data_IF_902270449485
#
_entry.id   IF_902270449485
#
_cell.length_a   1.000
_cell.length_b   1.000
_cell.length_c   1.000
_cell.angle_alpha   90.00
_cell.angle_beta   90.00
_cell.angle_gamma   90.00
#
_symmetry.space_group_name_H-M   'P 1'
#
loop_
_entity.id
_entity.type
_entity.pdbx_description
1 polymer ?
#
# COMPACT_ATOMS: atom_id res chain seq x y z
N UNK A 1 -21.93 4.40 -16.37
CA UNK A 1 -22.22 4.40 -17.63
C UNK A 1 -21.64 3.13 -18.66
N UNK A 2 -22.96 3.10 -19.28
CA UNK A 2 -21.86 2.21 -20.49
C UNK A 2 -20.96 2.03 -21.16
N UNK A 3 -19.68 1.96 -21.63
CA UNK A 3 -18.57 2.06 -21.92
C UNK A 3 -18.91 2.49 -23.52
N UNK A 4 -19.34 2.11 -24.17
CA UNK A 4 -19.62 2.64 -25.52
C UNK A 4 -20.09 4.21 -25.38
N UNK A 5 -20.49 4.53 -24.79
CA UNK A 5 -21.22 5.65 -24.40
C UNK A 5 -20.22 6.53 -24.32
N UNK A 6 -19.45 6.28 -22.63
CA UNK A 6 -18.01 6.41 -22.35
C UNK A 6 -17.09 7.35 -22.92
N UNK A 7 -16.75 5.93 -24.11
CA UNK A 7 -15.94 6.36 -25.22
C UNK A 7 -16.45 7.48 -26.13
N UNK A 8 -17.10 7.20 -26.60
CA UNK A 8 -17.97 8.43 -27.52
C UNK A 8 -18.02 10.06 -26.75
N UNK A 9 -18.53 10.03 -25.44
CA UNK A 9 -18.69 11.24 -24.96
C UNK A 9 -16.75 11.37 -24.83
N UNK A 10 -16.37 10.80 -23.63
CA UNK A 10 -14.60 10.86 -23.66
C UNK A 10 -14.16 11.52 -24.88
N UNK A 11 -14.37 11.21 -26.01
CA UNK A 11 -13.46 11.36 -27.52
C UNK A 11 -14.17 12.74 -27.56
N UNK A 12 -15.21 13.43 -27.73
CA UNK A 12 -16.30 14.15 -27.77
C UNK A 12 -15.17 15.53 -27.32
N UNK A 13 -15.23 15.30 -26.08
CA UNK A 13 -14.62 16.34 -24.91
C UNK A 13 -13.36 16.49 -25.45
N UNK A 14 -12.54 15.26 -25.43
CA UNK A 14 -11.16 15.47 -25.91
C UNK A 14 -11.04 16.20 -27.18
N UNK A 15 -11.46 15.87 -28.07
CA UNK A 15 -11.95 16.80 -29.47
C UNK A 15 -12.25 18.55 -29.36
N UNK A 16 -13.19 18.82 -28.17
CA UNK A 16 -13.40 20.02 -28.36
C UNK A 16 -12.45 20.56 -27.53
N UNK A 17 -11.62 20.34 -26.82
CA UNK A 17 -10.50 20.95 -25.93
C UNK A 17 -9.61 20.60 -26.65
N UNK A 18 -8.82 20.22 -27.88
CA UNK A 18 -7.94 20.60 -28.87
C UNK A 18 -7.05 19.15 -28.41
N UNK A 19 -7.56 17.91 -27.95
CA UNK A 19 -7.03 16.64 -28.10
C UNK A 19 -6.81 15.92 -29.00
N UNK A 20 -7.36 15.98 -29.79
CA UNK A 20 -7.45 15.48 -31.38
C UNK A 20 -6.11 14.34 -31.54
N UNK A 21 -4.77 14.72 -31.18
CA UNK A 21 -3.70 13.68 -31.49
C UNK A 21 -3.44 13.01 -29.92
N UNK A 22 -4.38 12.83 -29.02
CA UNK A 22 -4.16 12.10 -27.26
C UNK A 22 -4.89 10.86 -27.24
N UNK A 23 -4.21 9.70 -27.55
CA UNK A 23 -5.34 8.52 -27.35
C UNK A 23 -6.60 8.52 -25.86
N UNK A 24 -7.14 7.65 -26.08
CA UNK A 24 -8.06 7.42 -25.00
C UNK A 24 -7.95 5.98 -24.97
N UNK A 25 -8.00 5.87 -23.88
CA UNK A 25 -7.42 4.31 -22.98
C UNK A 25 -8.35 3.41 -22.15
N UNK A 26 -8.61 2.62 -21.68
CA UNK A 26 -9.41 1.68 -20.94
C UNK A 26 -8.68 0.80 -20.04
N UNK A 27 -8.65 1.12 -18.75
CA UNK A 27 -7.54 0.07 -17.82
C UNK A 27 -8.40 -0.34 -16.80
N UNK A 28 -8.09 -1.56 -16.63
CA UNK A 28 -8.70 -2.13 -15.19
C UNK A 28 -8.33 -1.80 -13.58
N UNK A 29 -8.29 -0.46 -13.43
CA UNK A 29 -7.85 -0.05 -11.94
C UNK A 29 -9.62 0.02 -11.55
N UNK A 30 -9.10 -0.29 -9.88
CA UNK A 30 -10.15 -0.32 -9.26
C UNK A 30 -10.80 0.99 -7.73
N UNK A 31 -9.46 1.94 -7.73
CA UNK A 31 -9.12 2.88 -7.11
C UNK A 31 -9.16 4.55 -7.74
N UNK A 32 -8.98 4.37 -9.26
CA UNK A 32 -8.87 5.35 -9.68
C UNK A 32 -9.55 5.16 -11.31
N UNK A 33 -9.88 6.55 -10.97
CA UNK A 33 -11.34 6.46 -12.14
C UNK A 33 -10.49 7.00 -13.06
N UNK A 34 -9.54 7.98 -13.56
CA UNK A 34 -9.02 8.84 -14.57
C UNK A 34 -7.40 8.64 -14.50
N UNK A 35 -6.67 9.10 -15.70
CA UNK A 35 -5.48 9.29 -15.88
C UNK A 35 -4.82 10.26 -16.68
N UNK A 36 -4.19 11.29 -16.50
CA UNK A 36 -3.50 11.65 -17.84
C UNK A 36 -2.12 11.50 -17.81
N UNK A 37 -1.27 11.34 -19.04
CA UNK A 37 -0.05 10.76 -19.16
C UNK A 37 0.58 11.70 -20.29
N UNK A 38 0.87 12.57 -20.17
CA UNK A 38 1.57 14.12 -20.83
C UNK A 38 2.42 13.47 -21.62
N UNK A 39 3.38 12.93 -21.47
CA UNK A 39 4.40 12.36 -22.07
C UNK A 39 4.27 11.43 -23.04
N UNK A 40 3.31 10.09 -23.07
CA UNK A 40 2.27 9.64 -23.92
C UNK A 40 1.13 10.32 -25.15
N UNK A 41 0.96 11.31 -24.34
CA UNK A 41 -0.28 11.97 -25.07
C UNK A 41 -1.50 10.93 -24.63
N UNK A 42 -1.85 10.54 -23.56
CA UNK A 42 -3.16 9.49 -23.50
C UNK A 42 -3.43 9.98 -22.13
N UNK A 43 -5.06 9.90 -22.07
CA UNK A 43 -6.00 10.26 -21.12
C UNK A 43 -6.33 8.84 -21.05
N UNK A 44 -6.65 7.90 -20.14
CA UNK A 44 -6.90 6.54 -19.46
C UNK A 44 -8.14 6.69 -18.55
N UNK A 45 -9.30 5.75 -18.89
CA UNK A 45 -10.01 5.66 -18.01
C UNK A 45 -10.28 4.40 -17.39
N UNK A 46 -10.64 4.09 -15.79
CA UNK A 46 -11.31 3.08 -15.27
C UNK A 46 -12.61 2.17 -15.61
N UNK A 47 -12.42 1.01 -16.52
CA UNK A 47 -13.64 0.28 -17.08
C UNK A 47 -14.46 0.39 -16.12
N UNK A 48 -14.20 -0.64 -15.15
CA UNK A 48 -14.89 -1.02 -14.17
C UNK A 48 -15.22 0.32 -12.92
N UNK A 49 -15.04 1.61 -12.71
CA UNK A 49 -15.24 2.59 -12.37
C UNK A 49 -16.10 3.54 -13.50
N UNK A 50 -16.32 3.41 -14.50
CA UNK A 50 -16.64 3.86 -15.61
C UNK A 50 -18.56 3.47 -15.62
N UNK A 51 -18.07 1.70 -15.68
CA UNK A 51 -19.62 1.30 -15.38
C UNK A 51 -20.53 1.55 -14.30
N UNK A 52 -19.96 1.62 -13.22
CA UNK A 52 -20.40 1.86 -11.65
C UNK A 52 -20.90 3.54 -11.73
N UNK A 53 -20.08 4.68 -12.34
CA UNK A 53 -20.41 6.11 -11.86
C UNK A 53 -21.67 6.50 -13.21
N UNK A 54 -22.46 7.48 -12.52
CA UNK A 54 -23.20 7.75 -13.55
C UNK A 54 -22.76 8.75 -14.67
N UNK A 55 -23.53 9.41 -15.44
CA UNK A 55 -23.21 9.93 -16.80
C UNK A 55 -22.19 11.45 -16.46
N UNK A 56 -22.44 12.21 -15.03
CA UNK A 56 -21.78 13.41 -14.26
C UNK A 56 -20.98 13.25 -14.14
N UNK A 57 -20.16 12.15 -13.67
CA UNK A 57 -19.56 11.49 -12.36
C UNK A 57 -18.27 10.99 -13.92
N UNK A 58 -18.92 10.51 -14.39
CA UNK A 58 -18.01 10.02 -15.88
C UNK A 58 -17.37 10.91 -16.76
N UNK A 59 -18.20 12.39 -16.75
CA UNK A 59 -18.15 13.36 -17.53
C UNK A 59 -16.75 14.07 -16.48
N UNK A 60 -17.00 14.31 -15.14
CA UNK A 60 -15.97 15.07 -14.74
C UNK A 60 -14.61 14.62 -14.44
N UNK A 61 -14.75 13.09 -14.40
CA UNK A 61 -13.81 12.32 -14.94
C UNK A 61 -12.91 12.93 -16.01
N UNK A 62 -13.21 12.86 -17.19
CA UNK A 62 -12.83 13.25 -18.32
C UNK A 62 -12.15 14.36 -18.44
N UNK A 63 -13.19 15.51 -17.55
CA UNK A 63 -12.86 16.68 -18.21
C UNK A 63 -11.25 16.85 -17.08
N UNK A 64 -11.66 16.27 -15.82
CA UNK A 64 -10.28 16.30 -14.77
C UNK A 64 -8.79 15.91 -15.67
N UNK A 65 -8.81 14.80 -16.30
CA UNK A 65 -7.55 14.77 -17.23
C UNK A 65 -7.29 15.38 -18.24
N UNK A 66 -8.22 16.08 -18.93
CA UNK A 66 -8.71 16.81 -19.37
C UNK A 66 -7.60 18.15 -19.30
N UNK A 67 -8.19 18.65 -18.14
CA UNK A 67 -7.33 19.67 -17.30
C UNK A 67 -6.11 19.55 -16.98
N UNK A 68 -5.38 18.06 -16.85
CA UNK A 68 -3.83 18.02 -16.90
C UNK A 68 -3.51 17.95 -17.73
N UNK A 69 -3.65 17.49 -18.79
CA UNK A 69 -3.00 17.25 -20.16
C UNK A 69 -3.28 18.76 -20.54
N UNK A 70 -4.55 19.89 -20.52
CA UNK A 70 -4.08 21.46 -20.85
C UNK A 70 -3.28 22.01 -20.00
N UNK A 71 -2.79 21.81 -18.54
CA UNK A 71 -2.13 22.43 -17.77
C UNK A 71 -0.76 22.14 -17.69
N UNK A 72 0.08 20.93 -18.21
CA UNK A 72 1.30 20.37 -18.44
C UNK A 72 1.51 19.97 -17.43
N UNK A 73 2.49 18.78 -18.04
CA UNK A 73 3.74 17.92 -16.78
C UNK A 73 3.94 19.14 -15.62
N UNK A 74 3.85 18.11 -14.02
CA UNK A 74 4.27 18.60 -13.32
C UNK A 74 3.26 19.50 -12.41
N UNK A 75 2.49 20.14 -13.08
CA UNK A 75 1.35 21.31 -12.29
C UNK A 75 0.92 20.80 -10.93
N UNK A 76 0.36 19.81 -10.76
CA UNK A 76 -0.62 18.97 -10.26
C UNK A 76 -1.91 19.77 -10.18
N UNK A 77 -2.67 19.47 -8.82
CA UNK A 77 -3.74 19.80 -8.57
C UNK A 77 -3.41 21.87 -7.91
N UNK A 78 -2.58 22.34 -8.85
CA UNK A 78 -2.46 23.95 -8.27
C UNK A 78 -3.17 24.95 -9.06
N UNK A 79 -3.12 26.14 -8.89
CA UNK A 79 -3.78 26.89 -9.28
C UNK A 79 -4.17 27.24 -10.67
N UNK A 80 -3.11 27.08 -11.16
CA UNK A 80 -3.45 26.61 -12.48
C UNK A 80 -4.29 26.05 -13.22
N UNK A 81 -4.28 24.45 -12.48
CA UNK A 81 -5.27 23.16 -13.14
C UNK A 81 -6.72 23.24 -12.92
N UNK A 82 -6.89 24.32 -11.40
CA UNK A 82 -7.75 24.45 -10.62
C UNK A 82 -8.51 25.68 -11.78
N UNK A 83 -7.97 26.81 -12.31
CA UNK A 83 -8.30 27.29 -13.12
C UNK A 83 -8.96 26.94 -14.25
N UNK A 84 -8.25 26.14 -14.93
CA UNK A 84 -8.54 25.03 -16.11
C UNK A 84 -10.00 24.17 -15.84
N UNK A 85 -9.80 23.76 -14.63
CA UNK A 85 -10.91 22.86 -14.56
C UNK A 85 -12.21 23.62 -14.59
N UNK A 86 -12.21 24.15 -13.65
CA UNK A 86 -13.65 25.06 -13.56
C UNK A 86 -13.64 25.90 -15.13
N UNK A 87 -13.18 26.30 -15.86
CA UNK A 87 -13.06 26.95 -17.37
C UNK A 87 -13.58 26.08 -18.11
N UNK A 88 -13.66 24.69 -17.89
CA UNK A 88 -14.11 23.53 -18.92
C UNK A 88 -15.08 22.99 -18.09
N UNK A 89 -15.60 23.18 -17.28
CA UNK A 89 -16.88 23.16 -16.34
C UNK A 89 -16.30 21.27 -15.46
N UNK A 90 -15.12 20.98 -15.14
CA UNK A 90 -14.84 20.15 -13.93
C UNK A 90 -15.13 21.09 -12.84
N UNK A 91 -15.10 19.69 -11.81
CA UNK A 91 -14.86 20.23 -10.24
C UNK A 91 -13.80 20.68 -9.92
N UNK A 92 -13.01 22.10 -9.64
CA UNK A 92 -12.04 21.74 -9.60
C UNK A 92 -11.36 21.14 -8.02
N UNK A 93 -11.93 20.22 -7.85
CA UNK A 93 -11.31 18.85 -6.36
C UNK A 93 -10.46 17.93 -7.16
N UNK A 94 -9.60 17.75 -5.75
CA UNK A 94 -8.11 16.67 -6.61
C UNK A 94 -8.68 15.30 -6.43
N UNK A 95 -9.83 15.13 -5.60
CA UNK A 95 -10.63 13.65 -5.77
C UNK A 95 -11.90 13.91 -6.10
N UNK A 96 -12.37 12.88 -6.75
CA UNK A 96 -13.99 11.96 -6.91
C UNK A 96 -14.25 12.63 -5.34
N UNK A 97 -15.80 12.69 -5.02
CA UNK A 97 -16.10 12.57 -3.73
C UNK A 97 -15.95 11.25 -3.02
N UNK A 98 -15.59 10.82 -2.11
CA UNK A 98 -15.81 9.83 -1.59
C UNK A 98 -16.73 8.35 -1.48
N UNK A 99 -18.47 9.30 -1.88
CA UNK A 99 -19.20 8.68 -2.45
C UNK A 99 -18.74 8.17 -4.19
N UNK A 100 -18.26 8.81 -4.92
CA UNK A 100 -18.05 8.63 -6.41
C UNK A 100 -17.69 6.87 -6.87
N UNK A 101 -17.97 5.95 -5.83
CA UNK A 101 -17.77 4.38 -5.66
C UNK A 101 -15.81 4.14 -5.69
N UNK A 102 -15.61 3.39 -4.56
CA UNK A 102 -14.36 2.60 -4.71
C UNK A 102 -15.05 1.25 -5.22
N UNK A 103 -14.52 0.19 -6.11
CA UNK A 103 -14.57 -1.13 -6.14
C UNK A 103 -14.11 -1.61 -4.89
N UNK A 104 -14.95 -2.42 -3.96
CA UNK A 104 -14.27 -3.28 -2.03
C UNK A 104 -13.27 -4.44 -2.82
N UNK A 105 -12.23 -4.24 -2.38
CA UNK A 105 -11.00 -5.51 -2.47
C UNK A 105 -12.15 -6.52 -1.72
N UNK A 106 -11.78 -8.13 -2.60
CA UNK A 106 -12.61 -9.05 -1.75
C UNK A 106 -11.77 -9.61 -0.71
N UNK A 107 -10.27 -9.38 -0.62
CA UNK A 107 -9.98 -9.54 0.59
C UNK A 107 -10.18 -8.43 1.46
N UNK A 108 -10.84 -8.53 2.74
CA UNK A 108 -10.92 -7.70 4.12
C UNK A 108 -9.85 -8.45 4.87
N UNK A 109 -9.01 -6.99 5.35
CA UNK A 109 -8.22 -7.36 6.77
C UNK A 109 -8.60 -7.04 8.01
N UNK A 110 -9.03 -7.50 9.43
CA UNK A 110 -9.80 -6.71 10.61
C UNK A 110 -8.32 -6.80 11.65
N UNK A 111 -8.27 -5.47 11.92
CA UNK A 111 -7.45 -5.42 13.36
C UNK A 111 -8.60 -5.59 14.59
N UNK A 112 -7.98 -6.37 16.26
CA UNK A 112 -8.25 -6.71 16.96
C UNK A 112 -9.31 -5.25 17.70
N UNK A 113 -8.84 -4.46 17.24
CA UNK A 113 -10.04 -3.19 17.33
C UNK A 113 -11.25 -3.07 16.63
N UNK A 114 -10.92 -3.78 15.55
CA UNK A 114 -12.11 -3.19 14.26
C UNK A 114 -11.92 -2.73 13.29
N UNK A 115 -10.87 -2.01 13.46
CA UNK A 115 -10.63 -1.18 12.17
C UNK A 115 -10.41 -2.15 10.84
N UNK A 116 -10.81 -1.80 9.57
CA UNK A 116 -10.80 -2.63 8.60
C UNK A 116 -10.56 -2.19 6.99
N UNK A 117 -9.57 -3.17 6.51
CA UNK A 117 -9.12 -2.42 5.16
C UNK A 117 -9.35 -3.45 3.83
N UNK A 118 -9.56 -3.43 2.93
CA UNK A 118 -9.60 -3.64 1.88
C UNK A 118 -8.66 -4.52 0.79
N UNK A 119 -8.26 -5.18 0.04
CA UNK A 119 -7.68 -5.73 -1.14
C UNK A 119 -8.19 -6.14 -2.33
N UNK A 120 -7.49 -5.95 -3.18
CA UNK A 120 -7.97 -6.40 -4.51
C UNK A 120 -7.02 -7.79 -4.68
N UNK A 121 -6.30 -7.85 -3.89
CA UNK A 121 -5.06 -9.36 -3.87
C UNK A 121 -4.45 -9.55 -2.51
N UNK A 122 -4.64 -10.89 -2.74
CA UNK A 122 -4.27 -11.86 -1.17
C UNK A 122 -3.12 -11.02 -1.14
N UNK A 123 -3.04 -10.88 0.38
CA UNK A 123 -2.11 -10.33 1.24
C UNK A 123 -1.08 -11.87 1.12
N UNK A 124 0.51 -11.19 1.02
CA UNK A 124 1.22 -12.03 1.29
C UNK A 124 2.49 -11.63 2.13
N UNK A 125 2.03 -10.87 2.60
CA UNK A 125 3.17 -9.90 3.84
C UNK A 125 2.34 -9.86 5.02
N UNK A 126 2.63 -10.16 6.24
CA UNK A 126 2.09 -9.44 7.56
C UNK A 126 1.81 -7.83 7.59
N UNK A 127 0.94 -7.62 8.30
CA UNK A 127 0.59 -5.83 7.91
C UNK A 127 -0.09 -5.80 9.40
N UNK A 128 0.60 -4.59 9.77
CA UNK A 128 -0.89 -3.90 11.04
C UNK A 128 -1.30 -2.70 11.08
N UNK A 129 -2.40 -2.73 11.79
CA UNK A 129 -2.91 -1.25 11.84
C UNK A 129 -2.80 -0.19 11.97
N UNK A 130 -2.66 1.20 10.73
CA UNK A 130 -1.92 2.49 10.69
C UNK A 130 -3.00 3.42 11.87
N UNK A 131 -3.96 2.71 11.76
CA UNK A 131 -5.35 3.32 12.52
C UNK A 131 -4.62 3.15 14.36
N UNK A 132 -4.24 2.05 14.38
CA UNK A 132 -3.91 1.47 15.87
C UNK A 132 -2.17 2.01 16.51
N UNK A 133 -1.65 2.24 15.38
CA UNK A 133 -0.37 2.60 15.45
C UNK A 133 0.28 3.48 13.96
N UNK A 134 1.11 4.55 14.48
CA UNK A 134 1.68 5.39 13.33
C UNK A 134 3.04 4.20 12.71
N UNK A 135 3.45 3.34 13.78
CA UNK A 135 4.60 2.14 12.88
C UNK A 135 3.85 0.99 12.69
N UNK A 136 5.35 -0.25 12.76
CA UNK A 136 4.15 -1.30 12.76
C UNK A 136 4.19 -2.12 14.11
N UNK A 137 2.94 -2.13 14.16
CA UNK A 137 2.53 -2.85 15.49
C UNK A 137 1.72 -4.57 15.79
N UNK A 138 2.99 -5.46 16.46
CA UNK A 138 2.02 -6.47 16.38
C UNK A 138 0.80 -7.11 17.11
N UNK A 139 0.43 -5.96 17.97
CA UNK A 139 -0.57 -6.05 18.45
C UNK A 139 -2.46 -5.41 17.82
N UNK A 140 -1.63 -5.33 16.63
CA UNK A 140 -2.62 -4.25 15.41
C UNK A 140 -2.78 -5.10 14.29
N UNK A 141 -1.99 -6.50 13.97
CA UNK A 141 -1.71 -7.26 12.80
C UNK A 141 -3.73 -7.61 12.28
N UNK A 142 -3.50 -7.45 11.01
CA UNK A 142 -4.67 -7.15 10.63
C UNK A 142 -5.03 -9.45 10.24
N UNK A 143 -6.02 -10.06 10.68
CA UNK A 143 -6.70 -11.29 10.30
C UNK A 143 -7.40 -11.08 8.96
N UNK A 144 -7.55 -11.46 8.03
CA UNK A 144 -7.87 -11.91 6.76
C UNK A 144 -8.89 -12.38 6.63
N UNK A 145 -10.06 -12.25 5.45
CA UNK A 145 -11.47 -12.63 4.72
C UNK A 145 -10.99 -12.94 3.43
N UNK A 146 -11.31 -13.77 2.49
CA UNK A 146 -11.88 -13.24 1.10
C UNK A 146 -13.33 -13.71 1.10
N UNK A 147 -13.79 -12.41 0.09
CA UNK A 147 -14.98 -12.44 -0.26
C UNK A 147 -16.17 -13.37 1.38
N UNK A 148 -16.23 -12.42 2.37
CA UNK A 148 -16.41 -12.88 3.98
C UNK A 148 -15.73 -13.80 4.54
N UNK A 149 -15.04 -14.86 3.66
CA UNK A 149 -14.83 -16.21 4.43
C UNK A 149 -13.53 -16.43 4.94
N UNK A 150 -13.18 -16.54 6.83
CA UNK A 150 -11.70 -16.57 7.34
C UNK A 150 -10.37 -17.14 6.18
N UNK A 151 -9.83 -16.36 5.49
CA UNK A 151 -9.00 -17.04 4.54
C UNK A 151 -7.94 -17.35 5.28
N UNK A 152 -7.15 -18.82 4.52
CA UNK A 152 -5.84 -19.34 4.56
C UNK A 152 -5.32 -19.02 4.17
N UNK A 153 -4.06 -18.25 4.87
CA UNK A 153 -2.99 -17.78 4.52
C UNK A 153 -1.87 -18.63 4.29
N UNK A 154 -0.97 -18.42 2.73
CA UNK A 154 0.16 -18.80 2.39
C UNK A 154 1.33 -19.35 3.67
N UNK A 155 2.04 -20.74 3.35
CA UNK A 155 2.67 -21.11 4.14
C UNK A 155 4.06 -19.45 4.31
N UNK A 156 4.28 -18.94 3.55
CA UNK A 156 5.73 -17.76 3.91
C UNK A 156 4.33 -16.45 5.03
N UNK A 157 3.50 -16.01 4.56
CA UNK A 157 2.56 -15.41 5.53
C UNK A 157 2.72 -15.79 6.61
N UNK A 158 2.11 -17.54 6.68
CA UNK A 158 2.59 -18.17 8.55
C UNK A 158 3.87 -17.95 8.88
N UNK A 159 4.91 -18.05 8.40
CA UNK A 159 6.27 -18.07 8.56
C UNK A 159 6.70 -16.18 9.23
N UNK A 160 5.98 -15.70 8.52
CA UNK A 160 5.99 -13.67 8.69
C UNK A 160 5.43 -13.51 10.03
N UNK A 161 4.56 -14.49 9.80
CA UNK A 161 3.57 -13.68 11.27
C UNK A 161 4.54 -14.47 12.42
N UNK A 162 4.56 -15.61 12.33
CA UNK A 162 5.37 -16.38 13.46
C UNK A 162 6.87 -15.66 13.65
N UNK A 163 7.19 -15.12 12.83
CA UNK A 163 8.64 -14.62 13.08
C UNK A 163 8.20 -13.02 13.66
N UNK A 164 7.39 -12.34 13.41
CA UNK A 164 6.90 -11.31 14.17
C UNK A 164 6.55 -11.16 15.55
N UNK A 165 5.67 -12.50 15.41
CA UNK A 165 5.04 -12.44 16.99
C UNK A 165 6.22 -12.59 17.94
N UNK A 166 7.20 -13.53 17.30
CA UNK A 166 8.54 -14.09 18.19
C UNK A 166 9.50 -12.74 18.74
N UNK A 167 9.33 -11.90 17.55
CA UNK A 167 10.35 -11.02 17.79
C UNK A 167 9.49 -9.75 18.45
N UNK A 168 8.19 -9.86 18.35
CA UNK A 168 7.26 -9.01 19.78
C UNK A 168 7.52 -9.38 21.02
N UNK A 169 7.54 -10.93 21.10
CA UNK A 169 7.91 -11.45 22.74
C UNK A 169 9.04 -10.99 23.32
N UNK A 170 9.74 -10.94 22.45
CA UNK A 170 11.19 -11.03 23.04
C UNK A 170 11.79 -9.51 23.11
N UNK A 171 11.28 -8.73 22.28
CA UNK A 171 11.44 -6.96 22.87
C UNK A 171 11.70 -6.65 24.11
N UNK A 172 12.82 -6.24 23.71
CA UNK A 172 13.30 -5.29 24.98
C UNK A 172 14.62 -6.37 25.91
N UNK A 173 14.80 -8.08 25.16
CA UNK A 173 15.28 -9.07 25.89
C UNK A 173 16.73 -9.03 25.87
N UNK A 174 17.50 -7.64 24.85
CA UNK A 174 18.57 -7.61 24.99
C UNK A 174 19.25 -6.15 25.27
N UNK A 175 18.04 -5.88 25.89
CA UNK A 175 18.46 -4.56 26.55
C UNK A 175 19.10 -4.51 28.21
N UNK A 176 18.94 -5.46 29.06
CA UNK A 176 19.72 -6.04 29.47
C UNK A 176 20.87 -6.62 29.88
N UNK A 177 21.50 -6.58 28.55
CA UNK A 177 22.50 -7.85 27.89
C UNK A 177 23.58 -6.39 27.51
N UNK A 178 24.67 -6.79 28.40
CA UNK A 178 25.81 -5.90 28.30
C UNK A 178 27.28 -6.39 27.25
N UNK A 179 28.40 -5.98 26.88
CA UNK A 179 29.48 -6.36 26.09
C UNK A 179 29.75 -7.38 27.30
N UNK A 180 30.55 -8.52 27.08
CA UNK A 180 30.78 -9.50 28.07
C UNK A 180 29.86 -10.46 28.10
N UNK A 181 29.11 -10.22 28.28
CA UNK A 181 27.69 -11.21 28.81
C UNK A 181 27.78 -12.37 27.91
N UNK A 182 27.25 -13.90 28.65
CA UNK A 182 27.10 -14.91 27.49
C UNK A 182 25.56 -14.94 27.36
N UNK A 183 25.52 -15.32 26.10
CA UNK A 183 24.02 -15.15 26.07
C UNK A 183 24.09 -16.52 24.45
N UNK A 184 22.45 -16.84 24.72
CA UNK A 184 21.85 -17.98 23.64
C UNK A 184 21.44 -17.04 22.98
N UNK A 185 21.41 -17.58 21.41
CA UNK A 185 20.69 -16.92 20.83
C UNK A 185 19.54 -17.99 19.97
N UNK A 186 18.38 -16.87 19.53
CA UNK A 186 16.95 -17.87 19.91
C UNK A 186 16.73 -17.26 18.84
N UNK A 187 17.51 -16.86 17.56
CA UNK A 187 17.02 -16.83 16.08
C UNK A 187 16.89 -18.08 15.04
N UNK A 188 15.39 -18.48 14.94
CA UNK A 188 15.08 -19.85 14.41
C UNK A 188 15.68 -20.11 12.82
N UNK A 189 16.25 -21.34 13.41
CA UNK A 189 17.07 -21.88 11.92
C UNK A 189 18.38 -22.60 12.72
N UNK A 190 19.69 -22.01 11.63
CA UNK A 190 20.87 -22.97 11.93
C UNK A 190 21.84 -22.56 13.27
N UNK A 191 21.45 -21.37 13.38
CA UNK A 191 22.25 -21.01 14.95
C UNK A 191 21.13 -20.86 15.98
N UNK A 192 20.32 -21.65 16.05
CA UNK A 192 19.09 -21.22 17.35
C UNK A 192 19.81 -22.22 18.62
N UNK A 193 19.85 -21.59 19.62
CA UNK A 193 20.23 -22.33 20.68
C UNK A 193 22.10 -22.03 20.54
N UNK A 194 22.74 -21.28 19.59
CA UNK A 194 23.93 -21.48 19.98
C UNK A 194 24.41 -20.39 21.51
N UNK A 195 25.60 -20.88 21.84
CA UNK A 195 26.58 -19.89 23.18
C UNK A 195 26.98 -19.12 22.70
N UNK A 196 27.58 -17.84 22.81
CA UNK A 196 28.71 -17.30 23.13
C UNK A 196 28.56 -16.02 24.12
N UNK A 197 29.50 -15.26 24.00
CA UNK A 197 30.21 -13.89 24.44
C UNK A 197 29.88 -12.41 24.01
N UNK A 198 28.97 -11.53 24.05
CA UNK A 198 28.47 -10.62 23.53
C UNK A 198 30.02 -9.84 23.35
N UNK A 199 30.93 -9.58 21.84
CA UNK A 199 32.16 -8.81 22.01
C UNK A 199 31.82 -7.16 21.63
N UNK A 200 30.76 -7.10 21.24
CA UNK A 200 30.48 -5.80 20.24
C UNK A 200 28.35 -5.62 20.52
N UNK A 201 28.37 -4.67 20.94
CA UNK A 201 26.97 -3.99 20.65
C UNK A 201 27.29 -2.90 19.72
N UNK A 202 26.05 -3.24 18.40
CA UNK A 202 25.76 -2.29 17.40
C UNK A 202 24.36 -1.34 17.69
N UNK A 203 23.72 -0.72 16.63
CA UNK A 203 22.86 -0.14 17.04
C UNK A 203 21.64 -0.64 16.92
N UNK A 204 21.24 -2.01 16.55
CA UNK A 204 20.46 -3.27 16.44
C UNK A 204 20.71 -4.37 16.88
N UNK A 205 21.51 -4.91 17.20
CA UNK A 205 22.20 -5.92 17.12
C UNK A 205 23.47 -6.14 17.92
N UNK A 206 23.66 -7.46 18.37
CA UNK A 206 25.45 -7.64 19.13
C UNK A 206 26.00 -8.41 17.88
N UNK A 207 27.09 -8.70 18.29
CA UNK A 207 27.85 -9.22 17.54
C UNK A 207 28.44 -10.84 19.12
N UNK A 208 27.74 -11.54 18.38
CA UNK A 208 28.29 -13.17 19.67
C UNK A 208 29.57 -13.68 18.86
N UNK A 209 30.71 -14.01 20.29
CA UNK A 209 31.74 -15.05 19.70
C UNK A 209 31.46 -16.02 20.65
N UNK A 210 31.49 -17.25 19.80
CA UNK A 210 31.48 -18.69 20.26
C UNK A 210 33.11 -19.20 19.86
N UNK A 211 32.87 -20.90 19.78
CA UNK A 211 34.04 -21.35 19.35
C UNK A 211 34.05 -21.15 17.67
N UNK A 212 35.34 -20.72 17.67
CA UNK A 212 35.90 -20.36 15.54
C UNK A 212 34.14 -19.62 15.18
N UNK A 213 33.33 -18.91 15.89
CA UNK A 213 31.87 -18.23 14.97
C UNK A 213 32.35 -16.81 15.97
N UNK A 214 31.98 -16.09 14.64
CA UNK A 214 31.03 -14.63 15.04
C UNK A 214 29.76 -14.61 14.35
N UNK A 215 28.77 -14.62 15.35
CA UNK A 215 27.49 -14.40 14.92
C UNK A 215 26.87 -12.50 14.79
N UNK A 216 26.11 -12.35 14.20
CA UNK A 216 25.61 -11.09 14.35
C UNK A 216 23.88 -11.05 14.40
N UNK A 217 23.75 -10.62 15.59
CA UNK A 217 22.11 -11.42 16.21
C UNK A 217 21.51 -9.87 16.73
N UNK A 218 19.95 -9.79 16.09
CA UNK A 218 18.98 -8.71 16.96
C UNK A 218 19.05 -8.86 18.15
N UNK A 219 18.54 -7.74 18.88
CA UNK A 219 18.82 -7.67 20.19
C UNK A 219 17.84 -8.74 21.11
N UNK A 220 16.76 -8.15 20.34
CA UNK A 220 15.61 -9.31 20.58
C UNK A 220 15.82 -10.33 20.42
N UNK A 221 16.87 -10.79 19.78
CA UNK A 221 17.46 -12.66 19.58
C UNK A 221 17.86 -12.93 20.43
N UNK A 222 18.57 -12.69 21.51
CA UNK A 222 19.80 -13.17 22.65
C UNK A 222 18.78 -13.06 23.93
N UNK A 223 19.29 -13.95 24.93
CA UNK A 223 18.92 -14.83 26.05
C UNK A 223 20.38 -13.95 27.04
N UNK A 224 20.03 -14.17 28.02
CA UNK A 224 21.00 -14.51 29.25
C UNK A 224 21.52 -16.15 28.95
N UNK A 225 22.66 -16.28 29.25
CA UNK A 225 23.15 -18.17 29.10
C UNK A 225 23.57 -18.38 30.45
#
# INVERSE_FOLDING_TARGET
MEIGAAREMARGLMDEHGLQGWQLTFDRAKRRAGVCRPGQRTIGLSWPLTELHDVAQVRDTVLHEIAHALAGPGVGHGPAWRAIAASIGAVPERCLPTEAGTIPGDWVGTCPAGHTIDRHRRPTRVSSCRQCSRGFDPEAIFTWTHHGVPAVMPPSYQRDLATTQLSARREGAGELVAIGDRVRVLTPGRYEGFVGVVVKRGRTRFHVRGRGTLLTVPFDHVEAA
#
